data_IF_500946451770
#
_entry.id   IF_500946451770
#
_cell.length_a   1.000
_cell.length_b   1.000
_cell.length_c   1.000
_cell.angle_alpha   90.00
_cell.angle_beta   90.00
_cell.angle_gamma   90.00
#
_symmetry.space_group_name_H-M   'P 1'
#
loop_
_entity.id
_entity.type
_entity.pdbx_description
1 polymer ?
#
# COMPACT_ATOMS: atom_id res chain seq x y z
N UNK A 1 -38.99 51.74 55.48
CA UNK A 1 -40.79 50.93 55.40
C UNK A 1 -40.84 51.15 54.23
N UNK A 2 -40.65 49.92 53.95
CA UNK A 2 -41.49 49.76 51.97
C UNK A 2 -42.62 49.92 51.82
N UNK A 3 -43.88 50.41 51.45
CA UNK A 3 -44.22 49.74 50.15
C UNK A 3 -44.61 50.54 48.71
N UNK A 4 -44.47 50.35 47.31
CA UNK A 4 -45.49 50.32 46.29
C UNK A 4 -45.59 51.72 45.90
N UNK A 5 -44.73 51.56 44.30
CA UNK A 5 -45.51 51.00 43.22
C UNK A 5 -44.80 51.49 42.12
N UNK A 6 -44.40 49.84 41.57
CA UNK A 6 -43.65 49.53 40.51
C UNK A 6 -44.53 49.87 39.24
N UNK A 7 -45.36 50.72 38.97
CA UNK A 7 -46.35 50.33 37.92
C UNK A 7 -46.86 51.54 37.65
N UNK A 8 -47.04 51.96 36.51
CA UNK A 8 -46.54 53.25 35.29
C UNK A 8 -45.80 53.15 34.30
N UNK A 9 -44.69 53.04 34.29
CA UNK A 9 -43.70 53.80 33.28
C UNK A 9 -43.31 52.46 32.50
N UNK A 10 -44.12 51.45 32.45
CA UNK A 10 -43.82 50.23 31.09
C UNK A 10 -44.18 50.58 30.17
N UNK A 11 -44.34 51.86 29.65
CA UNK A 11 -45.33 52.04 28.42
C UNK A 11 -44.68 53.42 27.02
N UNK A 12 -43.03 52.86 27.48
CA UNK A 12 -42.40 54.25 26.50
C UNK A 12 -41.63 53.54 25.63
N UNK A 13 -41.11 51.69 25.88
CA UNK A 13 -39.50 50.93 25.58
C UNK A 13 -40.40 50.00 25.56
N UNK A 14 -41.26 49.95 24.84
CA UNK A 14 -41.81 48.14 24.43
C UNK A 14 -41.76 49.05 22.88
N UNK A 15 -41.78 48.34 21.72
CA UNK A 15 -41.73 48.76 20.51
C UNK A 15 -40.42 49.07 19.25
N UNK A 16 -39.26 48.92 20.26
CA UNK A 16 -38.23 48.02 19.34
C UNK A 16 -38.30 46.57 19.27
N UNK A 17 -38.79 46.62 17.92
CA UNK A 17 -38.85 45.22 17.18
C UNK A 17 -38.12 44.03 17.69
N UNK A 18 -38.38 43.42 18.75
CA UNK A 18 -37.66 41.60 18.58
C UNK A 18 -38.33 41.18 17.70
N UNK A 19 -38.31 41.55 16.81
CA UNK A 19 -38.60 39.69 16.03
C UNK A 19 -37.28 39.27 15.72
N UNK A 20 -37.48 38.87 16.52
CA UNK A 20 -36.84 37.41 16.25
C UNK A 20 -37.24 36.78 15.33
N UNK A 21 -36.56 36.89 13.96
CA UNK A 21 -36.91 36.78 12.44
C UNK A 21 -36.91 35.23 12.74
N UNK A 22 -38.04 34.38 12.17
CA UNK A 22 -38.22 32.92 12.54
C UNK A 22 -37.36 32.43 11.21
N UNK A 23 -36.43 31.29 12.13
CA UNK A 23 -35.31 31.06 11.51
C UNK A 23 -35.55 30.31 9.72
N UNK A 24 -35.67 30.51 9.14
CA UNK A 24 -36.11 29.82 7.43
C UNK A 24 -35.57 28.27 7.74
N UNK A 25 -36.48 27.59 7.39
CA UNK A 25 -36.06 26.40 7.17
C UNK A 25 -34.64 26.51 6.44
N UNK A 26 -34.57 26.96 5.07
CA UNK A 26 -33.30 26.80 4.55
C UNK A 26 -31.83 27.06 5.92
N UNK A 27 -31.85 27.48 6.67
CA UNK A 27 -31.10 27.84 7.39
C UNK A 27 -30.62 26.82 8.33
N UNK A 28 -31.85 26.30 9.19
CA UNK A 28 -31.86 25.36 9.96
C UNK A 28 -31.11 24.28 9.20
N UNK A 29 -31.22 23.89 7.99
CA UNK A 29 -30.64 22.81 7.14
C UNK A 29 -29.72 22.85 7.12
N UNK A 30 -28.91 24.26 6.94
CA UNK A 30 -27.73 24.60 6.50
C UNK A 30 -27.11 24.52 7.88
N UNK A 31 -27.10 24.48 9.21
CA UNK A 31 -26.82 24.19 10.40
C UNK A 31 -26.67 23.31 10.38
N UNK A 32 -27.91 22.19 10.26
CA UNK A 32 -27.27 20.66 10.60
C UNK A 32 -26.09 20.23 9.81
N UNK A 33 -26.18 20.61 8.38
CA UNK A 33 -25.29 20.02 7.64
C UNK A 33 -23.48 20.68 8.13
N UNK A 34 -23.62 21.37 8.55
CA UNK A 34 -22.32 22.21 9.05
C UNK A 34 -22.02 21.31 10.39
N UNK A 35 -23.08 20.98 11.06
CA UNK A 35 -22.72 19.99 11.92
C UNK A 35 -22.71 18.78 12.18
N UNK A 36 -22.94 18.08 11.03
CA UNK A 36 -22.48 16.56 10.35
C UNK A 36 -21.25 16.56 10.01
N UNK A 37 -21.15 17.56 9.39
CA UNK A 37 -19.84 18.20 8.34
C UNK A 37 -18.71 18.47 9.30
N UNK A 38 -18.91 18.96 10.35
CA UNK A 38 -17.61 18.95 11.59
C UNK A 38 -17.88 17.61 12.51
N UNK A 39 -18.53 16.79 12.59
CA UNK A 39 -18.94 15.85 13.10
C UNK A 39 -17.75 14.81 12.70
N UNK A 40 -18.21 14.65 11.26
CA UNK A 40 -17.55 13.54 10.53
C UNK A 40 -15.89 14.20 10.23
N UNK A 41 -15.83 15.37 10.34
CA UNK A 41 -14.28 15.53 10.09
C UNK A 41 -13.73 15.53 11.60
N UNK A 42 -14.03 15.34 12.62
CA UNK A 42 -13.84 15.16 14.03
C UNK A 42 -13.28 13.55 13.64
N UNK A 43 -14.33 12.49 13.58
CA UNK A 43 -14.45 11.01 13.57
C UNK A 43 -12.86 10.97 12.85
N UNK A 44 -12.85 11.43 11.63
CA UNK A 44 -11.66 10.75 10.47
C UNK A 44 -10.18 11.45 11.30
N UNK A 45 -10.40 12.97 12.09
CA UNK A 45 -9.26 12.62 12.79
C UNK A 45 -9.02 11.58 13.45
N UNK A 46 -9.67 11.54 14.53
CA UNK A 46 -9.95 10.54 15.44
C UNK A 46 -9.26 9.28 14.67
N UNK A 47 -9.99 8.53 14.00
CA UNK A 47 -9.72 7.13 12.80
C UNK A 47 -8.13 7.55 12.68
N UNK A 48 -7.87 8.52 11.68
CA UNK A 48 -6.30 8.96 11.30
C UNK A 48 -5.67 8.87 12.48
N UNK A 49 -5.42 9.35 13.72
CA UNK A 49 -4.53 9.88 15.06
C UNK A 49 -4.27 8.48 15.67
N UNK A 50 -5.35 7.57 15.22
CA UNK A 50 -5.54 6.05 16.30
C UNK A 50 -4.58 4.96 15.01
N UNK A 51 -5.07 5.05 13.86
CA UNK A 51 -4.05 4.72 12.63
C UNK A 51 -2.08 4.97 13.00
N UNK A 52 -2.26 6.36 13.16
CA UNK A 52 -0.81 6.51 13.40
C UNK A 52 -0.10 6.06 14.85
N UNK A 53 -1.20 5.70 15.68
CA UNK A 53 -0.81 5.37 16.76
C UNK A 53 -0.53 3.70 16.31
N UNK A 54 -1.34 3.10 16.15
CA UNK A 54 -0.80 1.69 15.67
C UNK A 54 0.44 1.26 14.71
N UNK A 55 0.51 2.58 13.68
CA UNK A 55 1.53 2.44 13.00
C UNK A 55 2.91 2.39 13.90
N UNK A 56 2.73 3.29 14.79
CA UNK A 56 4.09 3.56 15.93
C UNK A 56 4.21 2.75 16.51
N UNK A 57 3.03 1.77 17.02
CA UNK A 57 3.10 0.88 18.06
C UNK A 57 3.90 -0.81 17.53
N UNK A 58 3.64 -0.76 15.74
CA UNK A 58 4.07 -1.83 15.04
C UNK A 58 5.59 -1.58 14.98
N UNK A 59 5.46 -0.95 14.84
CA UNK A 59 7.56 0.36 14.47
C UNK A 59 8.22 -0.38 16.01
N UNK A 60 7.69 -0.02 17.19
CA UNK A 60 8.59 0.12 18.46
C UNK A 60 8.76 -1.79 18.43
N UNK A 61 7.61 -2.56 18.02
CA UNK A 61 7.52 -3.77 18.66
C UNK A 61 8.44 -4.77 17.57
N UNK A 62 9.08 -4.02 16.28
CA UNK A 62 10.07 -4.64 15.44
C UNK A 62 11.17 -4.07 16.02
N UNK A 63 11.44 -2.62 16.35
CA UNK A 63 12.48 -2.43 17.27
C UNK A 63 13.06 -3.13 18.06
N UNK A 64 11.90 -3.79 18.79
CA UNK A 64 12.48 -4.61 20.35
C UNK A 64 12.53 -5.73 19.46
N UNK A 65 12.07 -6.24 18.69
CA UNK A 65 12.46 -7.64 18.32
C UNK A 65 13.70 -8.10 17.32
N UNK A 66 14.22 -6.83 16.87
CA UNK A 66 15.42 -6.41 16.35
C UNK A 66 16.41 -6.60 17.28
N UNK A 67 16.57 -5.67 18.35
CA UNK A 67 17.10 -5.77 19.41
C UNK A 67 17.24 -6.91 20.79
N UNK A 68 16.48 -7.68 20.71
CA UNK A 68 16.35 -9.31 20.87
C UNK A 68 17.29 -9.92 20.03
N UNK A 69 17.21 -9.98 18.60
CA UNK A 69 17.86 -10.16 18.07
C UNK A 69 19.19 -10.57 17.95
N UNK A 70 19.60 -8.96 18.07
CA UNK A 70 21.25 -8.39 18.38
C UNK A 70 21.73 -9.39 19.51
N UNK A 71 21.05 -8.89 20.41
CA UNK A 71 21.15 -9.34 21.57
C UNK A 71 21.31 -11.24 21.95
N UNK A 72 20.66 -11.76 21.09
CA UNK A 72 21.07 -13.21 21.30
C UNK A 72 22.24 -13.66 20.42
N UNK A 73 22.19 -12.89 19.42
CA UNK A 73 23.48 -13.10 18.19
C UNK A 73 24.97 -12.72 18.91
N UNK A 74 24.84 -11.65 19.89
CA UNK A 74 25.79 -11.44 20.78
C UNK A 74 26.33 -12.02 21.79
N UNK A 75 25.29 -12.83 22.19
CA UNK A 75 25.45 -14.36 23.00
C UNK A 75 25.78 -15.37 22.75
N UNK A 76 25.60 -15.38 21.17
CA UNK A 76 26.39 -16.86 20.88
C UNK A 76 27.70 -16.78 20.01
N UNK A 77 28.24 -15.27 20.29
CA UNK A 77 29.98 -15.18 19.87
C UNK A 77 30.81 -15.94 20.59
N UNK A 78 30.81 -16.98 21.07
CA UNK A 78 32.11 -17.75 21.28
C UNK A 78 32.87 -17.95 19.81
N UNK A 79 34.01 -17.58 19.99
CA UNK A 79 35.18 -18.03 18.76
C UNK A 79 35.74 -19.38 18.83
N UNK A 80 35.53 -19.91 17.81
CA UNK A 80 34.96 -21.41 17.45
C UNK A 80 36.48 -21.55 16.46
N UNK A 81 36.94 -22.68 17.32
CA UNK A 81 39.05 -22.83 16.73
C UNK A 81 38.20 -23.48 15.23
N UNK A 82 39.43 -23.16 14.34
CA UNK A 82 39.15 -23.21 13.24
C UNK A 82 40.03 -25.16 13.20
N UNK A 83 39.17 -26.16 13.09
CA UNK A 83 39.32 -26.95 12.89
C UNK A 83 39.05 -27.61 11.20
N UNK A 84 40.21 -28.27 10.64
CA UNK A 84 40.24 -28.56 9.30
C UNK A 84 39.49 -29.68 8.55
N UNK A 85 38.58 -29.07 7.66
CA UNK A 85 38.02 -30.01 6.80
C UNK A 85 38.74 -30.72 5.46
N UNK A 86 38.31 -32.14 6.28
CA UNK A 86 39.18 -33.46 5.23
C UNK A 86 38.66 -33.46 4.34
N UNK A 87 38.05 -33.61 2.96
CA UNK A 87 37.34 -33.95 1.68
C UNK A 87 37.50 -35.33 1.75
N UNK A 88 36.37 -36.34 2.15
CA UNK A 88 35.89 -37.05 1.32
C UNK A 88 35.02 -37.15 0.68
N UNK A 89 34.51 -37.28 -0.90
CA UNK A 89 33.75 -37.49 -1.51
C UNK A 89 32.45 -38.88 -1.41
N UNK A 90 31.77 -38.86 -0.66
CA UNK A 90 30.90 -39.62 -0.95
C UNK A 90 29.83 -39.51 -2.14
N UNK A 91 29.30 -40.39 -2.91
CA UNK A 91 28.69 -40.48 -4.00
C UNK A 91 27.01 -40.09 -3.56
N UNK A 92 26.73 -38.80 -3.94
CA UNK A 92 25.54 -38.42 -3.58
C UNK A 92 24.07 -38.79 -4.34
N UNK A 93 23.74 -40.34 -3.88
CA UNK A 93 22.29 -40.55 -3.96
C UNK A 93 21.34 -39.04 -2.85
N UNK A 94 21.50 -38.30 -3.93
CA UNK A 94 20.73 -37.02 -3.37
C UNK A 94 19.19 -37.16 -3.88
N UNK A 95 18.37 -37.57 -2.81
CA UNK A 95 16.78 -37.90 -2.96
C UNK A 95 16.51 -36.62 -2.37
N UNK A 96 16.17 -35.94 -3.99
CA UNK A 96 15.64 -33.99 -4.24
C UNK A 96 14.38 -34.48 -2.96
N UNK A 97 14.64 -33.64 -2.19
CA UNK A 97 13.15 -33.69 -0.94
C UNK A 97 13.06 -32.35 -2.11
N UNK A 98 11.57 -32.47 -2.16
CA UNK A 98 11.15 -31.84 -3.28
C UNK A 98 10.14 -31.40 -1.89
N UNK A 99 10.57 -30.03 -1.42
CA UNK A 99 10.92 -29.19 -0.72
C UNK A 99 10.06 -27.89 -1.26
N UNK A 100 8.80 -27.82 -1.54
CA UNK A 100 7.84 -26.94 -2.20
C UNK A 100 8.20 -25.75 -1.03
N UNK A 101 9.04 -24.68 -1.31
CA UNK A 101 9.16 -23.71 -0.59
C UNK A 101 8.16 -22.91 -1.53
N UNK A 102 7.00 -22.04 -0.93
CA UNK A 102 6.22 -21.21 -1.77
C UNK A 102 7.11 -20.49 -2.65
N UNK A 103 6.42 -20.99 -3.91
CA UNK A 103 6.78 -19.92 -5.38
C UNK A 103 7.01 -18.54 -5.08
N UNK A 104 8.09 -18.47 -4.90
CA UNK A 104 9.26 -17.35 -4.11
C UNK A 104 8.89 -16.64 -5.21
N UNK A 105 9.37 -15.11 -4.99
CA UNK A 105 9.46 -14.06 -5.73
C UNK A 105 10.26 -13.75 -6.66
N UNK A 106 11.16 -14.30 -6.11
CA UNK A 106 12.89 -14.81 -6.73
C UNK A 106 12.86 -15.64 -8.38
N UNK A 107 11.75 -16.43 -8.18
CA UNK A 107 11.28 -16.76 -9.77
C UNK A 107 11.21 -16.15 -11.05
N UNK A 108 10.68 -14.83 -10.40
CA UNK A 108 10.39 -13.86 -11.63
C UNK A 108 11.72 -13.54 -11.99
N UNK A 109 12.21 -12.72 -10.50
CA UNK A 109 13.69 -12.12 -11.10
C UNK A 109 14.93 -13.14 -12.18
N UNK A 110 14.92 -14.20 -10.93
CA UNK A 110 15.88 -15.00 -11.63
C UNK A 110 15.29 -15.62 -13.72
N UNK A 111 14.23 -15.64 -13.73
CA UNK A 111 13.48 -16.33 -15.06
C UNK A 111 13.78 -15.11 -16.09
N UNK A 112 13.17 -14.25 -15.57
CA UNK A 112 13.02 -12.63 -16.62
C UNK A 112 14.84 -12.01 -16.65
N UNK A 113 15.77 -11.97 -15.94
CA UNK A 113 16.83 -11.61 -15.81
C UNK A 113 17.39 -11.79 -17.58
N UNK A 114 18.06 -12.44 -17.95
CA UNK A 114 18.08 -13.09 -19.56
C UNK A 114 17.72 -12.32 -20.31
N UNK A 115 16.00 -12.05 -20.20
CA UNK A 115 15.33 -11.32 -21.61
C UNK A 115 15.24 -9.83 -21.04
N UNK A 116 15.64 -9.11 -19.92
CA UNK A 116 15.56 -7.45 -20.08
C UNK A 116 16.39 -7.24 -18.76
N UNK A 117 15.87 -6.29 -18.28
CA UNK A 117 16.47 -5.57 -16.86
C UNK A 117 15.71 -5.03 -16.37
N UNK A 118 15.51 -5.39 -14.85
CA UNK A 118 14.91 -4.58 -13.58
C UNK A 118 15.48 -3.76 -13.39
N UNK A 119 15.07 -2.57 -13.16
CA UNK A 119 14.89 -1.01 -13.05
C UNK A 119 13.80 -0.40 -11.74
N UNK A 120 14.86 0.46 -10.82
CA UNK A 120 14.02 1.20 -10.06
C UNK A 120 13.42 2.41 -10.99
N UNK A 121 11.85 2.75 -10.39
CA UNK A 121 11.31 3.65 -10.89
C UNK A 121 10.67 4.74 -9.61
N UNK A 122 10.33 6.24 -9.49
CA UNK A 122 10.10 6.85 -8.86
C UNK A 122 8.52 6.67 -8.54
N UNK A 123 7.73 6.28 -9.43
CA UNK A 123 6.48 6.12 -9.73
C UNK A 123 5.51 4.71 -9.23
N UNK A 124 6.56 3.41 -9.90
CA UNK A 124 6.29 2.10 -9.75
C UNK A 124 7.19 1.24 -9.33
N UNK A 125 7.94 1.93 -8.37
CA UNK A 125 9.20 1.26 -7.85
C UNK A 125 10.41 -0.08 -8.69
N UNK A 126 10.09 -1.09 -8.07
CA UNK A 126 10.93 -2.02 -9.37
C UNK A 126 10.59 -2.20 -10.72
N UNK A 127 10.75 -2.25 -11.39
CA UNK A 127 9.99 -2.79 -12.45
C UNK A 127 10.99 -3.53 -13.70
N UNK A 128 10.52 -4.76 -14.55
CA UNK A 128 10.94 -5.36 -15.20
C UNK A 128 10.49 -4.77 -16.80
N UNK A 129 11.97 -4.23 -17.49
CA UNK A 129 11.64 -4.08 -19.32
C UNK A 129 12.32 -4.94 -20.17
N UNK A 130 11.32 -5.54 -21.11
CA UNK A 130 12.09 -6.71 -21.52
C UNK A 130 13.19 -5.76 -22.81
N UNK A 131 14.35 -6.67 -23.59
CA UNK A 131 15.09 -5.86 -24.62
C UNK A 131 14.55 -5.55 -25.59
N UNK A 132 13.10 -6.48 -26.22
CA UNK A 132 12.46 -5.82 -27.33
C UNK A 132 11.45 -4.43 -26.78
N UNK A 133 11.50 -3.74 -25.81
CA UNK A 133 10.78 -2.57 -25.84
C UNK A 133 11.65 -1.99 -25.66
N UNK A 134 13.18 -1.75 -26.14
CA UNK A 134 13.99 -0.93 -26.43
C UNK A 134 13.61 -0.09 -27.52
N UNK A 135 13.03 -1.02 -28.61
CA UNK A 135 12.63 -0.38 -29.74
C UNK A 135 11.17 0.80 -29.90
N UNK A 136 10.85 1.50 -30.35
CA UNK A 136 9.84 2.17 -30.80
C UNK A 136 7.95 1.59 -30.99
N UNK A 137 8.48 0.71 -31.69
CA UNK A 137 7.32 -0.38 -32.86
C UNK A 137 7.19 -1.88 -31.48
N UNK A 138 7.95 -1.61 -30.51
CA UNK A 138 7.25 -3.31 -29.54
C UNK A 138 6.50 -2.29 -28.92
N UNK A 139 5.46 -3.65 -28.57
CA UNK A 139 4.28 -3.32 -27.59
C UNK A 139 3.55 -4.49 -27.14
N UNK A 140 3.59 -4.43 -25.85
CA UNK A 140 2.78 -5.99 -25.43
C UNK A 140 1.47 -6.24 -25.86
N UNK A 141 1.33 -7.65 -25.97
CA UNK A 141 0.20 -8.36 -27.09
C UNK A 141 0.08 -8.19 -28.26
N UNK A 142 1.13 -8.11 -29.24
CA UNK A 142 1.55 -7.61 -30.33
C UNK A 142 1.78 -8.89 -31.26
N UNK A 143 3.08 -10.01 -30.30
CA UNK A 143 3.49 -10.62 -31.10
C UNK A 143 2.74 -12.35 -29.78
N UNK A 144 2.38 -13.11 -30.62
CA UNK A 144 1.00 -13.94 -29.86
C UNK A 144 -0.38 -13.94 -30.39
N UNK A 145 -1.34 -14.61 -29.43
CA UNK A 145 -2.58 -15.05 -29.94
C UNK A 145 -3.77 -15.08 -28.77
N UNK A 146 -4.87 -14.53 -28.92
CA UNK A 146 -5.62 -15.02 -27.71
C UNK A 146 -6.07 -16.68 -28.59
N UNK A 147 -5.78 -17.34 -27.27
CA UNK A 147 -6.35 -18.96 -27.40
C UNK A 147 -7.56 -18.94 -25.91
N UNK A 148 -8.61 -19.98 -26.52
CA UNK A 148 -9.39 -20.61 -25.34
C UNK A 148 -9.13 -21.52 -24.86
N UNK A 149 -8.67 -21.41 -23.24
CA UNK A 149 -8.20 -22.55 -22.44
C UNK A 149 -9.00 -22.60 -21.39
N UNK A 150 -8.73 -24.14 -20.30
CA UNK A 150 -9.50 -24.24 -19.25
C UNK A 150 -9.63 -23.20 -18.24
N UNK A 151 -8.67 -22.09 -18.26
CA UNK A 151 -9.27 -20.76 -17.67
C UNK A 151 -9.57 -19.76 -18.50
N UNK A 152 -10.35 -20.29 -19.53
CA UNK A 152 -10.97 -18.91 -20.41
C UNK A 152 -10.35 -18.45 -21.50
N UNK A 153 -10.36 -17.31 -22.03
CA UNK A 153 -9.73 -16.32 -23.26
C UNK A 153 -8.47 -16.23 -22.40
N UNK A 154 -7.28 -16.51 -23.09
CA UNK A 154 -5.96 -16.37 -22.51
C UNK A 154 -5.17 -16.05 -23.65
N UNK A 155 -4.83 -14.62 -23.55
CA UNK A 155 -3.27 -14.54 -24.26
C UNK A 155 -2.06 -15.54 -24.44
N UNK A 156 -1.83 -15.86 -25.37
CA UNK A 156 -0.28 -16.98 -25.76
C UNK A 156 0.69 -16.47 -26.87
N UNK A 157 1.36 -15.93 -25.86
CA UNK A 157 2.78 -15.04 -26.67
C UNK A 157 3.77 -16.19 -27.00
N UNK A 158 4.42 -15.39 -27.85
CA UNK A 158 5.55 -15.92 -28.47
C UNK A 158 7.09 -15.70 -27.74
N UNK A 159 6.66 -14.76 -26.67
CA UNK A 159 8.04 -14.00 -26.46
C UNK A 159 8.31 -14.98 -25.13
N UNK A 160 9.82 -15.32 -25.14
CA UNK A 160 10.09 -16.43 -23.92
C UNK A 160 9.89 -16.19 -22.77
N UNK A 161 9.43 -14.95 -22.11
CA UNK A 161 9.18 -14.12 -21.06
C UNK A 161 7.51 -14.04 -20.48
N UNK A 162 7.01 -14.22 -22.03
CA UNK A 162 5.52 -14.17 -21.89
C UNK A 162 4.71 -15.05 -20.75
N UNK A 163 5.07 -16.23 -20.26
CA UNK A 163 4.75 -17.11 -19.14
C UNK A 163 4.61 -16.23 -17.70
N UNK A 164 4.98 -15.48 -17.91
CA UNK A 164 5.50 -14.55 -16.43
C UNK A 164 4.47 -13.24 -16.81
N UNK A 165 4.59 -12.34 -17.82
CA UNK A 165 4.40 -10.73 -18.17
C UNK A 165 2.98 -10.54 -18.16
N UNK A 166 2.41 -11.62 -19.41
CA UNK A 166 1.33 -11.36 -19.48
C UNK A 166 -0.04 -12.44 -18.37
N UNK A 167 0.33 -12.95 -17.53
CA UNK A 167 -0.31 -13.73 -16.29
C UNK A 167 -0.28 -13.21 -14.93
N UNK A 168 0.72 -13.02 -14.38
CA UNK A 168 1.29 -12.47 -13.30
C UNK A 168 1.30 -10.55 -12.77
N UNK A 169 1.06 -10.04 -13.52
CA UNK A 169 1.06 -8.68 -13.33
C UNK A 169 0.44 -7.21 -14.40
N UNK A 170 1.46 -6.59 -14.94
CA UNK A 170 0.79 -5.24 -15.70
C UNK A 170 1.20 -4.45 -16.32
N UNK A 171 1.43 -4.24 -17.48
CA UNK A 171 2.31 -3.42 -18.58
C UNK A 171 2.01 -2.35 -18.10
N UNK A 172 3.01 -1.04 -18.41
CA UNK A 172 2.74 0.30 -18.32
C UNK A 172 4.39 0.67 -19.20
N UNK A 173 3.43 2.12 -20.24
CA UNK A 173 4.05 3.12 -20.39
C UNK A 173 4.93 3.68 -19.60
N UNK A 174 5.45 3.86 -19.42
CA UNK A 174 6.66 5.34 -18.72
C UNK A 174 7.30 5.96 -19.71
N UNK A 175 6.86 7.44 -19.47
CA UNK A 175 7.89 8.59 -19.91
C UNK A 175 9.16 8.59 -20.08
N UNK A 176 10.06 8.20 -21.30
CA UNK A 176 11.09 8.25 -21.64
C UNK A 176 12.01 6.96 -21.13
N UNK A 177 11.15 6.23 -20.72
CA UNK A 177 11.31 4.42 -20.62
C UNK A 177 11.04 3.58 -21.43
N UNK A 178 9.85 3.60 -21.56
CA UNK A 178 9.12 3.08 -22.50
C UNK A 178 7.99 1.56 -22.06
N UNK A 179 7.72 0.31 -22.25
CA UNK A 179 7.10 -0.47 -21.98
C UNK A 179 8.12 -1.27 -20.55
N UNK A 180 7.32 -1.23 -19.46
CA UNK A 180 7.74 -2.23 -18.28
C UNK A 180 6.64 -2.94 -17.94
N UNK A 181 6.82 -4.04 -17.40
CA UNK A 181 5.97 -4.57 -16.42
C UNK A 181 6.11 -4.68 -14.85
#
# INVERSE_FOLDING_TARGET
>A
MKPFCFLALAAAALLAASCEKPQTEAERNAQIEREVQQRLATERQADEEQRLAQQQADLDAREQSLADKEAAAKATATPRPVAQVTVTPRPALSTATDTSEPESYDTFYRKLEPYGAWRETSDYGYVWQPEQARSRDWRPYADGRWAYTDAGWTWVSEEPFGWATYHYGRWMRIRNVGWVW
#
